data_IF_439888614560
#
_entry.id   IF_439888614560
#
_cell.length_a   1.000
_cell.length_b   1.000
_cell.length_c   1.000
_cell.angle_alpha   90.00
_cell.angle_beta   90.00
_cell.angle_gamma   90.00
#
_symmetry.space_group_name_H-M   'P 1'
#
loop_
_entity.id
_entity.type
_entity.pdbx_description
1 polymer ?
#
# COMPACT_ATOMS: atom_id res chain seq x y z
N UNK A 1 1.90 13.19 20.62
CA UNK A 1 2.13 12.16 19.87
C UNK A 1 3.30 12.04 18.45
N UNK A 2 3.97 11.44 17.91
CA UNK A 2 5.00 11.74 17.29
C UNK A 2 4.33 11.55 16.67
N UNK A 3 4.78 11.85 15.10
CA UNK A 3 3.78 11.75 14.01
C UNK A 3 4.52 10.17 13.17
N UNK A 4 3.65 9.11 13.00
CA UNK A 4 4.14 8.40 12.15
C UNK A 4 5.00 8.87 10.91
N UNK A 5 6.62 8.57 11.13
CA UNK A 5 7.35 8.80 9.82
C UNK A 5 6.64 7.63 8.30
N UNK A 6 5.94 8.92 7.39
CA UNK A 6 5.56 8.11 6.67
C UNK A 6 6.21 6.84 5.77
N UNK A 7 7.64 6.93 6.11
CA UNK A 7 8.73 5.99 5.30
C UNK A 7 8.57 4.68 6.68
N UNK A 8 8.46 4.54 7.75
CA UNK A 8 8.12 3.82 8.69
C UNK A 8 6.68 2.78 7.91
N UNK A 9 5.98 4.10 7.80
CA UNK A 9 4.48 3.25 7.37
C UNK A 9 4.52 2.22 6.03
N UNK A 10 4.89 3.05 5.46
CA UNK A 10 5.22 2.62 4.02
C UNK A 10 6.14 1.29 3.88
N UNK A 11 7.07 1.08 4.81
CA UNK A 11 7.89 0.03 4.89
C UNK A 11 6.67 -1.09 5.87
N UNK A 12 6.08 -0.95 6.73
CA UNK A 12 5.45 -1.68 7.29
C UNK A 12 4.06 -2.28 6.31
N UNK A 13 3.69 -1.33 5.56
CA UNK A 13 2.34 -1.87 4.95
C UNK A 13 3.16 -2.66 3.17
N UNK A 14 4.69 -2.12 3.10
CA UNK A 14 5.28 -3.31 2.07
C UNK A 14 5.12 -4.50 2.73
N UNK A 15 5.69 -4.77 3.50
CA UNK A 15 5.93 -6.62 4.31
C UNK A 15 4.08 -6.96 4.60
N UNK A 16 2.85 -6.34 4.40
CA UNK A 16 2.10 -6.76 4.44
C UNK A 16 1.12 -6.81 2.84
N UNK A 17 1.50 -6.27 2.12
CA UNK A 17 1.47 -6.43 0.73
C UNK A 17 2.21 -7.90 0.22
N UNK A 18 3.56 -7.97 0.41
CA UNK A 18 3.85 -9.37 0.14
C UNK A 18 2.94 -10.89 0.78
N UNK A 19 2.40 -10.98 1.95
CA UNK A 19 1.42 -11.82 2.16
C UNK A 19 -0.12 -11.63 1.12
N UNK A 20 -0.04 -10.84 0.66
CA UNK A 20 -1.35 -10.20 -0.48
C UNK A 20 -0.35 -10.75 -2.24
N UNK A 21 0.72 -11.11 -1.95
CA UNK A 21 1.59 -11.68 -3.40
C UNK A 21 2.25 -10.64 -3.96
N UNK A 22 2.55 -9.42 -3.76
CA UNK A 22 2.60 -8.57 -4.07
C UNK A 22 4.28 -8.74 -3.78
N UNK A 23 5.03 -7.52 -4.54
CA UNK A 23 6.61 -7.28 -4.14
C UNK A 23 6.49 -5.85 -3.66
N UNK A 24 7.03 -5.61 -2.62
CA UNK A 24 6.81 -3.88 -2.31
C UNK A 24 8.02 -3.51 -1.62
N UNK A 25 7.97 -1.65 -1.61
CA UNK A 25 9.10 -1.27 -0.86
C UNK A 25 8.55 0.21 -0.62
N UNK A 26 9.10 0.93 0.45
CA UNK A 26 8.74 1.83 0.43
C UNK A 26 10.19 2.66 0.43
N UNK A 27 9.92 3.75 -0.53
CA UNK A 27 10.67 4.81 -0.82
C UNK A 27 10.84 6.20 -0.36
N UNK A 28 12.17 6.81 0.06
CA UNK A 28 11.87 8.52 -0.26
C UNK A 28 13.22 8.66 -0.38
N UNK A 29 12.32 9.98 -1.61
CA UNK A 29 13.25 10.69 -2.90
C UNK A 29 13.05 11.63 -2.61
N UNK A 30 13.88 13.17 -2.51
CA UNK A 30 13.66 14.39 -2.85
C UNK A 30 12.08 14.95 -1.91
N UNK A 31 12.65 14.43 -0.27
CA UNK A 31 10.87 14.56 0.62
C UNK A 31 9.96 14.11 0.23
N UNK A 32 10.23 13.15 -0.93
CA UNK A 32 8.48 12.55 -1.42
C UNK A 32 8.49 11.37 -0.64
N UNK A 33 7.94 10.99 0.20
CA UNK A 33 7.59 9.56 0.33
C UNK A 33 6.52 8.34 -0.64
N UNK A 34 6.90 7.36 -1.08
CA UNK A 34 5.75 6.36 -1.62
C UNK A 34 6.04 5.33 -1.12
N UNK A 35 4.90 4.33 -1.94
CA UNK A 35 4.98 3.13 -2.18
C UNK A 35 4.95 2.63 -3.22
N UNK A 36 5.89 1.75 -3.31
CA UNK A 36 6.11 1.32 -4.75
C UNK A 36 5.72 0.15 -4.60
N UNK A 37 4.64 -1.49 -5.67
CA UNK A 37 4.55 -2.53 -5.53
C UNK A 37 4.24 -2.59 -6.70
N UNK A 38 4.58 -4.16 -6.52
CA UNK A 38 4.70 -5.02 -8.25
C UNK A 38 3.33 -6.28 -8.04
N UNK A 39 2.47 -6.51 -8.70
CA UNK A 39 1.52 -7.57 -9.34
C UNK A 39 2.39 -8.75 -9.87
N UNK A 40 2.18 -10.05 -9.37
CA UNK A 40 2.37 -11.26 -10.23
C UNK A 40 2.64 -11.15 -11.91
N UNK A 41 1.53 -10.37 -12.46
CA UNK A 41 0.80 -10.14 -13.88
C UNK A 41 1.84 -8.95 -13.96
N UNK A 42 3.51 -8.88 -13.45
CA UNK A 42 3.88 -7.72 -14.26
C UNK A 42 3.89 -6.49 -14.02
N UNK A 43 2.70 -6.39 -13.28
CA UNK A 43 1.88 -4.41 -13.22
C UNK A 43 2.61 -4.20 -12.29
N UNK A 44 2.95 -3.07 -12.55
CA UNK A 44 3.74 -1.79 -11.44
C UNK A 44 2.75 -0.77 -10.85
N UNK A 45 2.91 -0.48 -9.80
CA UNK A 45 1.97 0.76 -9.33
C UNK A 45 2.97 1.53 -8.08
N UNK A 46 2.70 2.69 -8.17
CA UNK A 46 3.25 3.51 -6.96
C UNK A 46 2.18 4.48 -6.32
N UNK A 47 2.43 4.73 -5.06
CA UNK A 47 1.41 5.24 -4.36
C UNK A 47 2.54 6.26 -3.58
N UNK A 48 2.11 8.07 -3.55
CA UNK A 48 2.63 8.78 -2.97
C UNK A 48 1.75 9.27 -2.01
N UNK A 49 2.72 9.17 -0.77
CA UNK A 49 2.40 9.17 0.68
C UNK A 49 1.88 10.71 1.08
N UNK A 50 0.77 11.16 1.86
CA UNK A 50 0.27 12.54 1.50
C UNK A 50 0.44 12.62 3.45
N UNK A 51 0.67 12.10 4.22
CA UNK A 51 0.26 12.20 5.34
C UNK A 51 -1.06 11.78 6.48
N UNK A 52 -1.91 11.67 4.67
CA UNK A 52 -3.16 11.48 5.39
C UNK A 52 -3.37 9.70 5.43
N UNK A 53 -2.46 9.27 5.39
CA UNK A 53 -2.18 7.81 6.11
C UNK A 53 -2.20 7.57 7.06
N UNK A 54 -2.88 7.17 7.84
CA UNK A 54 -2.91 6.93 9.19
C UNK A 54 -2.54 5.55 9.89
N UNK A 55 -2.80 4.55 9.37
CA UNK A 55 -2.74 3.28 9.26
C UNK A 55 -1.92 2.37 8.18
N UNK A 56 -1.37 1.64 8.86
CA UNK A 56 -0.46 0.73 7.77
C UNK A 56 -1.83 -0.59 6.93
N UNK A 57 -3.25 -0.74 7.64
CA UNK A 57 -4.44 -1.55 7.06
C UNK A 57 -5.01 -0.46 6.27
N UNK A 58 -4.97 0.84 6.44
CA UNK A 58 -5.93 1.49 5.65
C UNK A 58 -5.03 2.12 4.21
N UNK A 59 -3.60 2.52 4.20
CA UNK A 59 -2.90 2.07 3.18
C UNK A 59 -2.62 0.79 2.31
N UNK A 60 -2.71 -0.15 3.07
CA UNK A 60 -2.89 -1.76 2.26
C UNK A 60 -4.22 -1.74 1.37
N UNK A 61 -4.88 -1.68 2.30
CA UNK A 61 -6.60 -1.31 1.40
C UNK A 61 -6.15 -0.44 0.23
N UNK A 62 -6.08 0.63 0.50
CA UNK A 62 -5.75 1.64 -0.97
C UNK A 62 -5.28 0.92 -1.84
N UNK A 63 -3.83 0.15 -1.75
CA UNK A 63 -2.93 -0.75 -2.78
C UNK A 63 -3.68 -1.44 -3.05
N UNK A 64 -4.42 -2.45 -2.66
CA UNK A 64 -5.38 -3.55 -3.20
C UNK A 64 -6.56 -3.21 -4.09
N UNK A 65 -7.32 -1.57 -3.07
CA UNK A 65 -7.94 -1.03 -4.48
C UNK A 65 -7.77 -0.97 -5.93
N UNK A 66 -6.19 -0.02 -5.70
CA UNK A 66 -5.52 0.64 -6.81
C UNK A 66 -5.07 -0.87 -7.74
N UNK A 67 -4.51 -1.72 -7.45
CA UNK A 67 -4.37 -2.80 -7.83
C UNK A 67 -5.54 -4.20 -8.71
N UNK A 68 -6.57 -3.33 -8.42
CA UNK A 68 -7.64 -3.88 -8.97
C UNK A 68 -8.45 -5.72 -7.98
N UNK A 69 -7.12 -5.23 -6.71
CA UNK A 69 -7.45 -6.96 -6.13
C UNK A 69 -7.92 -6.63 -4.84
N UNK A 70 -9.10 -6.35 -4.82
CA UNK A 70 -10.07 -5.88 -3.65
C UNK A 70 -10.38 -7.27 -3.07
N UNK A 71 -10.64 -7.16 -1.34
CA UNK A 71 -10.59 -8.58 -0.80
C UNK A 71 -12.26 -8.81 -1.66
N UNK A 72 -12.49 -10.36 -2.47
CA UNK A 72 -13.80 -10.51 -2.61
C UNK A 72 -14.61 -10.62 -1.75
N UNK A 73 -15.34 -9.46 -1.22
CA UNK A 73 -16.08 -9.27 -0.25
C UNK A 73 -17.93 -8.08 -0.54
N UNK A 74 -17.91 -8.95 -1.83
CA UNK A 74 -19.28 -8.00 -2.51
C UNK A 74 -19.82 -9.25 -3.39
N UNK A 75 -20.31 -9.87 -1.97
CA UNK A 75 -21.55 -10.92 -3.17
C UNK A 75 -22.80 -10.05 -3.05
N UNK A 76 -23.13 -9.87 -3.87
CA UNK A 76 -24.70 -9.21 -3.82
C UNK A 76 -25.66 -10.66 -3.61
N UNK A 77 -25.86 -10.27 -2.40
CA UNK A 77 -27.06 -11.25 -1.53
C UNK A 77 -28.27 -10.62 -2.53
N UNK A 78 -28.79 -11.42 -3.32
CA UNK A 78 -30.44 -10.72 -4.35
C UNK A 78 -31.51 -10.58 -3.36
#
# INVERSE_FOLDING_TARGET
MSGNDLLVLAGEAAAVLETHGFVACGRRQEGVTTLDFWGRDGKRFRLKLTGREHSVDALVQVCLEVAGAAPRGSETLS
#
